data_IF_941007918093
#
_entry.id   IF_941007918093
#
_cell.length_a   1.000
_cell.length_b   1.000
_cell.length_c   1.000
_cell.angle_alpha   90.00
_cell.angle_beta   90.00
_cell.angle_gamma   90.00
#
_symmetry.space_group_name_H-M   'P 1'
#
loop_
_entity.id
_entity.type
_entity.pdbx_description
1 polymer ?
#
# COMPACT_ATOMS: atom_id res chain seq x y z
N UNK A 1 -55.62 -23.17 44.68
CA UNK A 1 -56.11 -22.55 43.47
C UNK A 1 -55.60 -21.61 42.79
N UNK A 2 -55.33 -21.92 41.58
CA UNK A 2 -55.01 -21.16 40.40
C UNK A 2 -53.63 -21.88 39.73
N UNK A 3 -54.19 -22.15 39.10
CA UNK A 3 -53.34 -23.48 37.87
C UNK A 3 -53.14 -21.93 36.50
N UNK A 4 -51.80 -22.43 36.29
CA UNK A 4 -51.29 -22.48 35.05
C UNK A 4 -50.16 -22.71 34.20
N UNK A 5 -49.53 -23.79 33.98
CA UNK A 5 -48.48 -24.08 32.67
C UNK A 5 -47.18 -24.09 33.16
N UNK A 6 -46.42 -24.82 33.08
CA UNK A 6 -46.11 -26.24 32.37
C UNK A 6 -45.54 -25.32 30.84
N UNK A 7 -43.99 -25.26 30.53
CA UNK A 7 -43.02 -26.30 29.41
C UNK A 7 -42.08 -25.87 29.09
N UNK A 8 -41.04 -26.75 29.26
CA UNK A 8 -39.77 -27.47 28.73
C UNK A 8 -40.30 -25.97 27.37
N UNK A 9 -38.44 -26.15 26.74
CA UNK A 9 -37.81 -26.32 25.22
C UNK A 9 -37.72 -24.57 24.69
N UNK A 10 -36.56 -24.30 24.44
CA UNK A 10 -35.50 -24.97 23.71
C UNK A 10 -34.30 -24.59 23.13
N UNK A 11 -33.22 -24.81 23.60
CA UNK A 11 -31.96 -24.19 22.13
C UNK A 11 -32.66 -23.97 20.69
N UNK A 12 -31.93 -22.34 20.27
CA UNK A 12 -31.81 -22.31 19.25
C UNK A 12 -30.59 -21.73 19.28
N UNK A 13 -29.81 -22.50 18.98
CA UNK A 13 -28.62 -22.39 17.91
C UNK A 13 -28.45 -21.78 16.50
N UNK A 14 -28.82 -19.97 16.48
CA UNK A 14 -28.94 -19.54 15.27
C UNK A 14 -27.60 -20.06 14.43
N UNK A 15 -27.00 -21.05 14.39
CA UNK A 15 -26.77 -22.05 12.62
C UNK A 15 -26.68 -20.65 11.51
N UNK A 16 -25.46 -20.00 11.58
CA UNK A 16 -25.57 -18.96 10.20
C UNK A 16 -25.30 -20.08 9.32
N UNK A 17 -25.82 -20.74 8.87
CA UNK A 17 -25.64 -21.74 7.93
C UNK A 17 -25.47 -20.77 6.38
N UNK A 18 -24.32 -21.03 5.90
CA UNK A 18 -23.58 -21.03 4.75
C UNK A 18 -24.68 -21.12 3.85
N UNK A 19 -25.48 -19.82 3.52
CA UNK A 19 -26.13 -19.73 2.25
C UNK A 19 -25.10 -19.38 1.07
N UNK A 20 -24.14 -19.90 0.52
CA UNK A 20 -23.85 -19.79 -0.77
C UNK A 20 -24.54 -18.78 -1.40
N UNK A 21 -24.04 -17.65 -1.83
CA UNK A 21 -24.35 -17.05 -3.14
C UNK A 21 -23.01 -17.58 -4.09
N UNK A 22 -23.00 -18.77 -4.65
CA UNK A 22 -22.75 -18.92 -5.66
C UNK A 22 -23.51 -18.76 -6.39
N UNK A 23 -23.97 -16.95 -6.81
CA UNK A 23 -24.82 -16.59 -7.85
C UNK A 23 -23.90 -16.79 -9.10
N UNK A 24 -24.48 -16.96 -10.22
CA UNK A 24 -23.74 -16.45 -11.65
C UNK A 24 -23.07 -15.42 -11.91
N UNK A 25 -22.46 -15.30 -12.31
CA UNK A 25 -21.68 -13.99 -13.72
C UNK A 25 -22.20 -12.84 -13.26
N UNK A 26 -21.95 -11.87 -12.24
CA UNK A 26 -21.67 -10.53 -11.82
C UNK A 26 -20.96 -10.71 -11.15
N UNK A 27 -19.64 -9.79 -11.81
CA UNK A 27 -18.72 -9.17 -10.92
C UNK A 27 -18.79 -8.36 -10.00
N UNK A 28 -19.39 -8.59 -8.78
CA UNK A 28 -19.88 -7.39 -8.06
C UNK A 28 -18.59 -6.59 -7.47
N UNK A 29 -18.47 -5.22 -8.04
CA UNK A 29 -17.24 -4.15 -8.00
C UNK A 29 -17.59 -4.30 -6.37
N UNK A 30 -16.36 -4.03 -5.42
CA UNK A 30 -16.41 -3.91 -4.04
C UNK A 30 -17.29 -2.38 -3.99
N UNK A 31 -17.44 -1.66 -4.67
CA UNK A 31 -17.73 -0.69 -4.14
C UNK A 31 -19.79 -1.03 -3.93
N UNK A 32 -20.14 -2.23 -4.23
CA UNK A 32 -21.25 -2.47 -4.27
C UNK A 32 -21.86 -3.53 -3.54
N UNK A 33 -20.55 -4.25 -3.05
CA UNK A 33 -20.37 -5.68 -2.27
C UNK A 33 -21.32 -5.53 -0.77
N UNK A 34 -21.93 -6.13 -0.05
CA UNK A 34 -22.48 -6.87 0.92
C UNK A 34 -21.53 -6.98 2.05
N UNK A 35 -20.36 -8.07 1.62
CA UNK A 35 -19.05 -7.69 2.24
C UNK A 35 -17.58 -7.99 1.28
N UNK A 36 -16.80 -7.00 2.12
CA UNK A 36 -15.75 -7.12 1.27
C UNK A 36 -13.94 -7.62 1.84
N UNK A 37 -13.33 -8.20 1.27
CA UNK A 37 -12.12 -9.10 2.05
C UNK A 37 -11.23 -8.68 0.72
N UNK A 38 -9.80 -8.02 1.08
CA UNK A 38 -8.94 -8.07 -0.03
C UNK A 38 -8.71 -8.52 -1.20
N UNK A 39 -8.12 -9.85 -0.87
CA UNK A 39 -7.77 -10.93 -1.91
C UNK A 39 -9.17 -11.64 -2.59
N UNK A 40 -10.26 -11.52 -1.68
CA UNK A 40 -11.42 -11.81 -2.43
C UNK A 40 -11.83 -11.06 -3.59
N UNK A 41 -11.48 -9.69 -3.06
CA UNK A 41 -11.86 -8.41 -4.12
C UNK A 41 -10.77 -8.68 -4.84
N UNK A 42 -9.93 -9.01 -4.94
CA UNK A 42 -9.40 -9.10 -6.26
C UNK A 42 -9.40 -9.73 -7.11
N UNK A 43 -9.79 -11.17 -6.82
CA UNK A 43 -10.79 -12.38 -7.98
C UNK A 43 -11.62 -11.00 -8.72
N UNK A 44 -12.04 -10.14 -8.65
CA UNK A 44 -13.00 -9.49 -9.72
C UNK A 44 -11.98 -9.16 -10.60
N UNK A 45 -12.99 -9.61 -12.34
CA UNK A 45 -12.56 -9.00 -13.42
C UNK A 45 -12.62 -7.32 -13.87
N UNK A 46 -13.39 -6.69 -12.96
CA UNK A 46 -13.15 -5.18 -12.99
C UNK A 46 -12.51 -4.85 -12.05
N UNK A 47 -11.36 -3.72 -13.24
CA UNK A 47 -10.44 -3.54 -11.80
C UNK A 47 -11.52 -2.55 -10.25
N UNK A 48 -10.38 -2.91 -8.84
CA UNK A 48 -10.73 -2.43 -8.41
C UNK A 48 -9.39 -1.68 -7.43
N UNK A 49 -10.23 -0.94 -6.87
CA UNK A 49 -8.79 0.12 -6.21
C UNK A 49 -8.95 -0.33 -4.66
N UNK A 50 -7.74 -0.31 -3.78
CA UNK A 50 -7.92 -0.27 -2.50
C UNK A 50 -7.20 0.97 -1.79
N UNK A 51 -6.84 1.47 -1.17
CA UNK A 51 -5.93 2.71 -0.36
C UNK A 51 -5.60 1.68 1.03
N UNK A 52 -4.16 2.37 0.66
CA UNK A 52 -3.16 1.60 2.23
C UNK A 52 -3.11 3.51 2.80
N UNK A 53 -3.74 4.09 3.85
CA UNK A 53 -3.45 4.96 4.44
C UNK A 53 -2.28 5.54 5.32
N UNK A 54 -1.61 6.51 5.56
CA UNK A 54 -0.72 6.34 6.43
C UNK A 54 -1.35 6.84 7.71
N UNK A 55 -2.49 6.42 7.77
CA UNK A 55 -3.14 6.61 9.26
C UNK A 55 -4.22 5.17 9.59
N UNK A 56 -3.97 5.07 10.81
CA UNK A 56 -4.99 4.15 11.52
C UNK A 56 -6.47 3.67 10.75
N UNK A 57 -6.44 4.54 10.94
CA UNK A 57 -8.48 4.84 10.71
C UNK A 57 -8.82 6.11 9.28
N UNK A 58 -9.60 5.72 8.44
CA UNK A 58 -9.81 7.30 7.49
C UNK A 58 -10.33 8.41 8.04
N UNK A 59 -9.54 9.19 7.67
CA UNK A 59 -10.22 11.22 7.85
C UNK A 59 -9.84 11.40 6.34
N UNK A 60 -10.55 13.22 6.51
CA UNK A 60 -10.25 13.76 5.61
C UNK A 60 -9.10 14.30 5.05
N UNK A 61 -8.35 14.44 5.75
CA UNK A 61 -6.69 14.69 6.11
C UNK A 61 -5.43 13.38 5.69
N UNK A 62 -6.22 12.16 5.78
CA UNK A 62 -5.97 11.11 5.73
C UNK A 62 -4.91 11.07 4.04
N UNK A 63 -3.78 11.07 4.85
CA UNK A 63 -3.01 10.42 2.93
C UNK A 63 -3.24 9.26 3.10
N UNK A 64 -3.36 8.95 1.25
CA UNK A 64 -2.66 7.88 0.37
C UNK A 64 -1.37 7.28 0.66
N UNK A 65 -0.78 6.63 1.41
CA UNK A 65 0.41 5.68 0.77
C UNK A 65 0.66 4.81 -0.31
N UNK A 66 -0.23 4.28 -0.57
CA UNK A 66 -0.58 3.82 -1.63
C UNK A 66 -1.31 3.41 -2.30
N UNK A 67 -1.64 3.44 -3.64
CA UNK A 67 -3.15 3.11 -4.41
C UNK A 67 -2.58 1.71 -5.05
N UNK A 68 -3.58 0.77 -4.33
CA UNK A 68 -3.57 -0.80 -4.59
C UNK A 68 -4.78 -1.27 -5.61
N UNK A 69 -4.35 -1.22 -6.74
CA UNK A 69 -5.37 -1.78 -8.41
C UNK A 69 -5.12 -3.33 -8.37
N UNK A 70 -6.25 -3.83 -8.41
CA UNK A 70 -6.67 -5.34 -8.13
C UNK A 70 -7.69 -5.40 -8.66
N UNK A 71 -6.74 -6.18 -10.03
CA UNK A 71 -7.91 -7.16 -10.58
C UNK A 71 -7.40 -8.79 -11.37
N UNK A 72 -7.97 -9.69 -11.09
CA UNK A 72 -8.09 -11.08 -11.46
C UNK A 72 -6.99 -11.89 -10.98
N UNK A 73 -6.86 -11.45 -9.74
CA UNK A 73 -6.11 -12.13 -8.21
C UNK A 73 -5.00 -11.58 -8.23
N UNK A 74 -4.86 -10.86 -8.72
CA UNK A 74 -3.30 -9.88 -8.81
C UNK A 74 -3.59 -8.25 -8.53
N UNK A 75 -3.18 -7.66 -8.05
CA UNK A 75 -2.80 -5.88 -7.63
C UNK A 75 -1.25 -5.47 -8.03
N UNK A 76 -1.36 -4.93 -8.26
CA UNK A 76 -0.54 -2.96 -8.80
C UNK A 76 -0.24 -2.10 -7.36
N UNK A 77 0.67 -1.78 -7.22
CA UNK A 77 0.65 -0.88 -5.94
C UNK A 77 1.90 0.22 -6.28
N UNK A 78 0.77 1.26 -6.49
CA UNK A 78 1.80 2.08 -7.06
C UNK A 78 1.31 3.41 -5.50
N UNK A 79 2.94 3.67 -5.08
CA UNK A 79 3.29 4.83 -4.18
C UNK A 79 3.43 5.84 -4.97
N UNK A 80 2.55 6.32 -3.88
CA UNK A 80 1.75 8.23 -4.25
C UNK A 80 2.04 8.69 -3.07
N UNK A 81 2.55 10.22 -3.32
CA UNK A 81 3.00 11.62 -2.51
C UNK A 81 2.04 12.18 -2.62
N UNK A 82 1.32 13.17 -1.33
CA UNK A 82 0.60 14.03 -1.54
C UNK A 82 -0.84 13.74 -1.96
N UNK A 83 -1.21 12.70 -1.99
CA UNK A 83 -2.52 12.61 -2.43
C UNK A 83 -3.19 12.41 -1.07
N UNK A 84 -4.38 12.93 -0.54
CA UNK A 84 -5.23 12.40 0.59
C UNK A 84 -6.48 12.04 -0.44
N UNK A 85 -7.55 11.17 0.50
CA UNK A 85 -8.47 10.54 0.72
C UNK A 85 -9.79 11.77 -0.26
N UNK A 86 -9.49 13.11 0.16
CA UNK A 86 -9.92 13.99 -0.23
C UNK A 86 -10.13 14.59 -1.10
N UNK A 87 -8.61 14.51 -1.80
CA UNK A 87 -8.37 14.07 -3.45
C UNK A 87 -9.08 13.36 -4.13
N UNK A 88 -9.70 12.30 -3.39
CA UNK A 88 -9.90 11.22 -4.38
C UNK A 88 -11.28 11.32 -4.37
N UNK A 89 -11.76 12.09 -4.01
CA UNK A 89 -13.23 12.04 -3.79
C UNK A 89 -13.93 12.63 -5.19
N UNK A 90 -15.02 11.81 -5.30
CA UNK A 90 -15.70 11.71 -6.75
C UNK A 90 -15.13 11.01 -7.35
N UNK A 91 -13.42 10.85 -7.68
CA UNK A 91 -13.07 9.77 -8.97
C UNK A 91 -13.04 8.67 -8.79
N UNK A 92 -13.73 8.54 -10.58
CA UNK A 92 -14.08 6.87 -10.64
C UNK A 92 -12.95 6.07 -10.71
N UNK A 93 -12.93 5.02 -10.31
CA UNK A 93 -11.56 3.71 -10.73
C UNK A 93 -10.63 4.25 -11.90
N UNK A 94 -11.10 4.49 -12.98
CA UNK A 94 -9.73 4.74 -14.22
C UNK A 94 -9.30 6.28 -13.76
N UNK A 95 -9.66 7.56 -13.38
CA UNK A 95 -9.42 8.29 -12.72
C UNK A 95 -8.14 7.69 -12.08
N UNK A 96 -8.77 7.48 -11.19
CA UNK A 96 -7.82 7.22 -9.55
C UNK A 96 -6.51 6.70 -10.14
N UNK A 97 -6.47 5.49 -11.17
CA UNK A 97 -5.71 4.64 -11.29
C UNK A 97 -4.46 5.42 -12.73
N UNK A 98 -4.88 5.85 -13.08
CA UNK A 98 -4.80 7.11 -13.93
C UNK A 98 -3.81 8.34 -12.91
N UNK A 99 -4.29 8.72 -12.24
CA UNK A 99 -3.61 9.47 -10.78
C UNK A 99 -2.50 9.03 -11.02
N UNK A 100 -2.68 7.68 -9.79
CA UNK A 100 -1.50 6.77 -9.23
C UNK A 100 -0.50 6.62 -10.19
N UNK A 101 -0.75 6.32 -11.65
CA UNK A 101 0.35 6.03 -12.56
C UNK A 101 0.78 7.07 -12.75
N UNK A 102 0.16 8.59 -12.75
CA UNK A 102 1.53 9.84 -13.19
C UNK A 102 1.85 10.21 -11.99
N UNK A 103 1.36 10.24 -10.85
CA UNK A 103 2.00 10.75 -9.86
C UNK A 103 3.42 9.60 -9.13
N UNK A 104 3.22 8.33 -9.13
CA UNK A 104 4.21 7.31 -9.39
C UNK A 104 5.54 7.74 -10.23
N UNK A 105 4.93 8.54 -11.33
CA UNK A 105 5.74 8.90 -12.61
C UNK A 105 6.63 10.54 -12.14
N UNK A 106 5.62 11.13 -11.53
CA UNK A 106 6.50 12.20 -11.21
C UNK A 106 7.17 12.53 -9.61
N UNK A 107 7.02 11.37 -9.07
CA UNK A 107 7.79 11.33 -8.14
C UNK A 107 8.95 10.80 -8.42
N UNK A 108 8.94 9.45 -9.02
CA UNK A 108 10.41 8.96 -9.57
C UNK A 108 11.64 10.42 -10.28
N UNK A 109 10.49 10.99 -11.16
CA UNK A 109 11.34 12.06 -12.11
C UNK A 109 12.23 12.91 -10.94
N UNK A 110 10.97 13.47 -9.76
CA UNK A 110 11.90 14.29 -8.77
C UNK A 110 12.64 13.70 -7.51
N UNK A 111 12.47 12.61 -7.02
CA UNK A 111 13.50 11.76 -6.44
C UNK A 111 14.83 11.86 -7.01
N UNK A 112 15.31 11.20 -8.58
CA UNK A 112 16.20 11.35 -9.08
C UNK A 112 16.94 12.96 -9.86
N UNK A 113 16.02 13.40 -9.75
CA UNK A 113 16.93 15.06 -9.96
C UNK A 113 17.20 15.70 -8.30
N UNK A 114 16.52 15.49 -7.69
CA UNK A 114 17.12 16.02 -6.20
C UNK A 114 18.11 14.76 -5.87
N UNK A 115 17.87 13.64 -5.66
CA UNK A 115 19.23 13.01 -5.70
C UNK A 115 20.26 13.67 -6.02
N UNK A 116 19.78 13.54 -7.98
CA UNK A 116 21.24 14.29 -8.90
C UNK A 116 22.18 15.77 -8.40
N UNK A 117 20.71 16.69 -7.67
CA UNK A 117 20.75 17.65 -7.30
C UNK A 117 21.86 17.49 -5.65
N UNK A 118 22.00 16.72 -5.18
CA UNK A 118 22.62 16.18 -3.75
C UNK A 118 24.13 16.18 -4.20
N UNK A 119 24.01 14.80 -4.95
CA UNK A 119 25.47 14.82 -5.19
C UNK A 119 26.49 15.93 -5.65
N UNK A 120 25.95 16.69 -6.57
CA UNK A 120 26.43 17.60 -7.34
C UNK A 120 26.57 18.95 -6.45
N UNK A 121 25.85 19.48 -5.01
CA UNK A 121 25.85 19.96 -3.97
C UNK A 121 27.18 19.64 -3.23
N UNK A 122 26.96 18.46 -2.92
CA UNK A 122 28.42 17.81 -1.92
C UNK A 122 29.46 18.12 -2.75
N UNK A 123 29.58 17.65 -3.64
CA UNK A 123 31.17 17.99 -4.51
C UNK A 123 31.35 19.40 -4.73
N UNK A 124 30.25 20.28 -5.07
CA UNK A 124 30.73 22.18 -4.90
C UNK A 124 31.23 22.22 -4.12
N UNK A 125 30.56 21.75 -2.73
CA UNK A 125 31.27 21.93 -1.61
C UNK A 125 32.85 21.55 -1.12
N UNK A 126 32.86 20.65 -1.70
CA UNK A 126 34.22 19.90 -1.55
C UNK A 126 34.88 20.23 -2.27
N UNK A 127 34.83 20.72 -3.05
CA UNK A 127 36.14 21.12 -4.05
C UNK A 127 36.28 22.83 -3.62
N UNK A 128 35.27 23.30 -3.17
CA UNK A 128 35.46 24.73 -2.20
C UNK A 128 36.69 24.48 -1.18
N UNK A 129 36.24 23.54 -0.46
CA UNK A 129 37.18 23.29 0.90
C UNK A 129 38.63 22.89 0.34
N UNK A 130 38.30 22.25 -1.05
CA UNK A 130 39.63 21.86 -1.19
C UNK A 130 40.93 23.29 -1.79
N UNK A 131 40.10 23.99 -2.58
CA UNK A 131 40.64 25.41 -3.29
C UNK A 131 40.85 25.81 -2.25
N UNK A 132 39.97 26.00 -0.72
CA UNK A 132 40.59 26.69 0.57
C UNK A 132 41.68 26.22 0.95
N UNK A 133 41.52 25.11 1.10
CA UNK A 133 43.16 24.48 1.96
C UNK A 133 43.89 24.40 1.00
N UNK A 134 44.13 24.30 0.12
CA UNK A 134 45.10 24.45 -0.78
C UNK A 134 45.93 26.02 -0.86
N UNK A 135 44.96 27.23 -0.57
CA UNK A 135 45.28 28.31 -0.12
C UNK A 135 45.88 28.73 0.70
N UNK A 136 45.55 28.10 2.24
CA UNK A 136 45.91 28.35 3.37
C UNK A 136 46.79 27.74 4.61
N UNK A 137 47.64 27.01 3.94
CA UNK A 137 48.65 26.03 4.13
C UNK A 137 48.30 25.13 5.38
N UNK A 138 47.41 24.31 5.40
CA UNK A 138 46.96 23.39 6.82
C UNK A 138 47.14 21.81 6.06
N UNK A 139 47.96 21.22 5.90
CA UNK A 139 48.81 19.99 5.51
C UNK A 139 47.70 18.80 5.93
N UNK A 140 47.67 19.13 6.93
CA UNK A 140 46.45 17.91 7.66
C UNK A 140 44.70 17.83 7.08
N UNK A 141 44.57 19.08 6.93
CA UNK A 141 43.52 18.83 6.51
C UNK A 141 43.59 19.02 4.92
N UNK A 142 44.20 19.80 4.20
CA UNK A 142 44.34 19.65 2.24
C UNK A 142 44.27 17.91 2.09
N UNK A 143 44.97 17.34 2.75
CA UNK A 143 44.90 15.51 2.20
C UNK A 143 43.34 15.06 2.84
N UNK A 144 42.37 15.37 3.65
CA UNK A 144 41.18 14.88 4.15
C UNK A 144 40.50 15.99 2.96
N UNK A 145 40.46 17.45 2.60
CA UNK A 145 39.67 17.71 1.56
C UNK A 145 40.00 17.65 0.02
N UNK A 146 40.76 17.07 -0.08
CA UNK A 146 41.39 15.86 -1.49
C UNK A 146 40.61 14.64 -1.46
N UNK A 147 40.31 13.96 -0.69
CA UNK A 147 40.02 12.79 -0.17
C UNK A 147 38.44 13.02 -0.47
N UNK A 148 38.14 14.18 0.19
CA UNK A 148 36.59 14.56 0.45
C UNK A 148 36.21 14.63 -0.78
N UNK A 149 36.80 15.42 -1.73
CA UNK A 149 36.13 16.16 -2.98
C UNK A 149 36.47 15.03 -3.96
N UNK A 150 37.77 13.98 -4.10
CA UNK A 150 37.53 12.55 -4.85
C UNK A 150 36.68 11.84 -4.76
N UNK A 151 36.04 11.34 -3.34
CA UNK A 151 35.32 10.50 -3.44
C UNK A 151 33.91 11.02 -3.14
N UNK A 152 33.38 11.81 -3.37
CA UNK A 152 32.04 13.04 -4.00
C UNK A 152 32.36 12.72 -5.06
N UNK A 153 33.39 13.51 -5.98
CA UNK A 153 33.35 13.26 -7.26
C UNK A 153 32.81 11.67 -8.07
N UNK A 154 33.56 10.78 -7.42
CA UNK A 154 33.18 8.89 -7.88
C UNK A 154 31.98 9.05 -7.86
N UNK A 155 31.39 9.36 -6.51
CA UNK A 155 29.94 8.86 -6.08
C UNK A 155 28.95 9.64 -7.29
N UNK A 156 29.27 11.06 -7.30
CA UNK A 156 28.31 12.06 -8.57
C UNK A 156 28.52 11.55 -10.19
N UNK A 157 29.78 10.63 -10.38
CA UNK A 157 30.08 10.09 -11.55
C UNK A 157 29.35 8.82 -11.63
N UNK A 158 29.40 7.96 -10.35
CA UNK A 158 28.50 6.84 -10.46
C UNK A 158 27.17 7.17 -10.41
N UNK A 159 26.59 8.02 -9.90
CA UNK A 159 25.16 7.83 -9.86
C UNK A 159 25.01 8.38 -11.16
N UNK A 160 25.85 9.85 -12.01
CA UNK A 160 25.58 9.92 -13.56
C UNK A 160 25.44 8.67 -14.31
N UNK A 161 26.15 7.77 -14.42
CA UNK A 161 26.47 6.75 -15.21
C UNK A 161 25.38 5.49 -14.98
N UNK A 162 24.80 5.31 -13.99
CA UNK A 162 23.93 4.47 -13.83
C UNK A 162 22.79 5.01 -13.79
N UNK A 163 22.45 6.25 -13.75
CA UNK A 163 21.22 6.80 -14.55
C UNK A 163 21.02 7.14 -15.47
N UNK A 164 22.04 7.28 -16.51
CA UNK A 164 22.24 7.90 -17.65
C UNK A 164 20.78 7.77 -18.63
N UNK A 165 20.51 5.96 -18.45
CA UNK A 165 19.38 5.32 -19.49
C UNK A 165 18.15 4.95 -18.61
N UNK A 166 18.35 5.51 -17.40
CA UNK A 166 17.12 5.06 -16.34
C UNK A 166 15.99 5.42 -16.61
N UNK A 167 14.74 5.01 -17.30
CA UNK A 167 13.45 6.01 -17.41
C UNK A 167 12.58 4.56 -16.57
N UNK A 168 11.68 5.67 -16.23
CA UNK A 168 10.71 5.25 -15.70
C UNK A 168 9.85 3.83 -16.36
N UNK A 169 9.77 2.83 -15.67
CA UNK A 169 9.03 1.78 -15.61
C UNK A 169 7.65 1.73 -14.93
N UNK A 170 6.58 1.95 -15.44
CA UNK A 170 5.24 1.14 -14.56
C UNK A 170 5.35 -0.07 -13.69
N UNK A 171 5.25 0.16 -12.35
CA UNK A 171 4.86 -1.03 -11.53
C UNK A 171 4.33 -2.07 -11.93
N UNK A 172 4.81 -3.60 -11.98
CA UNK A 172 3.92 -4.97 -12.84
C UNK A 172 3.03 -5.11 -11.62
N UNK A 173 1.95 -6.14 -11.99
CA UNK A 173 0.59 -6.58 -11.25
C UNK A 173 1.17 -8.13 -10.70
N UNK A 174 1.23 -8.05 -9.24
CA UNK A 174 1.33 -9.34 -8.71
C UNK A 174 0.67 -9.99 -8.40
N UNK A 175 0.33 -11.54 -8.11
CA UNK A 175 -0.49 -12.33 -7.06
C UNK A 175 -0.64 -11.84 -5.82
N UNK A 176 -1.31 -11.79 -5.23
CA UNK A 176 -1.97 -11.41 -4.31
C UNK A 176 -2.49 -12.18 -3.37
N UNK A 177 -1.90 -12.89 -1.98
CA UNK A 177 -2.18 -13.97 -1.35
C UNK A 177 -2.48 -13.60 -0.01
N UNK A 178 -3.42 -14.05 1.29
CA UNK A 178 -3.90 -14.21 1.91
C UNK A 178 -3.50 -15.54 3.13
N UNK A 179 -3.04 -15.80 4.14
CA UNK A 179 -2.99 -16.77 4.57
C UNK A 179 -4.00 -16.21 6.26
N UNK A 180 -5.22 -17.30 6.49
CA UNK A 180 -6.46 -17.25 7.28
C UNK A 180 -5.64 -18.08 8.17
N UNK A 181 -6.29 -17.34 9.89
CA UNK A 181 -6.29 -18.05 11.06
C UNK A 181 -7.69 -18.00 11.31
N UNK A 182 -7.60 -19.67 12.07
CA UNK A 182 -9.22 -20.26 12.45
C UNK A 182 -9.00 -20.52 13.75
N UNK A 183 -10.36 -20.01 14.85
CA UNK A 183 -9.92 -20.73 16.46
C UNK A 183 -9.82 -21.73 16.54
N UNK A 184 -9.82 -22.28 18.12
CA UNK A 184 -9.23 -23.51 18.30
C UNK A 184 -9.73 -24.98 17.94
N UNK A 185 -11.30 -24.50 17.45
CA UNK A 185 -11.89 -25.57 16.61
C UNK A 185 -12.03 -25.54 15.04
N UNK A 186 -10.82 -24.82 14.69
CA UNK A 186 -11.01 -24.87 13.26
C UNK A 186 -12.27 -24.55 12.46
N UNK A 187 -13.43 -24.43 12.90
CA UNK A 187 -14.73 -23.98 12.35
C UNK A 187 -14.70 -22.14 12.03
N UNK A 188 -14.21 -21.40 12.30
CA UNK A 188 -14.23 -20.11 12.36
C UNK A 188 -12.67 -19.03 12.09
N UNK A 189 -13.00 -18.66 10.79
CA UNK A 189 -11.75 -17.28 10.80
C UNK A 189 -11.99 -16.45 11.77
N UNK A 190 -10.69 -16.10 12.48
CA UNK A 190 -10.31 -14.99 13.62
C UNK A 190 -9.19 -13.89 12.70
N UNK A 191 -8.67 -14.37 12.00
CA UNK A 191 -7.07 -13.33 11.12
C UNK A 191 -7.32 -13.58 9.93
N UNK A 192 -6.34 -12.77 9.61
CA UNK A 192 -5.64 -13.56 8.30
C UNK A 192 -4.41 -12.30 8.18
N UNK A 193 -3.36 -13.19 7.19
CA UNK A 193 -2.18 -12.23 6.69
C UNK A 193 -2.40 -12.04 5.39
N UNK A 194 -2.46 -11.30 5.00
CA UNK A 194 -2.34 -10.74 3.46
C UNK A 194 -0.81 -10.06 3.18
N UNK A 195 -0.61 -10.92 2.16
CA UNK A 195 0.84 -10.78 1.26
C UNK A 195 0.69 -9.49 0.72
N UNK A 196 1.30 -8.96 0.15
CA UNK A 196 1.31 -8.31 -1.37
C UNK A 196 3.19 -8.18 -1.82
N UNK A 197 2.93 -8.50 -3.03
CA UNK A 197 4.06 -8.49 -3.51
C UNK A 197 4.14 -7.61 -4.20
N UNK A 198 5.27 -6.24 -4.79
CA UNK A 198 5.53 -5.09 -5.21
C UNK A 198 6.76 -4.96 -5.88
N UNK A 199 6.88 -4.49 -6.84
CA UNK A 199 8.41 -3.28 -7.76
C UNK A 199 8.07 -2.34 -6.69
N UNK A 200 9.42 -1.69 -6.06
CA UNK A 200 9.49 -0.21 -5.40
C UNK A 200 10.94 -0.12 -6.23
N UNK A 201 10.65 1.44 -6.65
CA UNK A 201 12.11 1.96 -6.85
C UNK A 201 12.66 2.71 -5.55
N UNK A 202 13.77 1.92 -5.87
CA UNK A 202 14.96 1.81 -4.61
C UNK A 202 16.15 2.79 -5.22
N UNK A 203 16.19 4.18 -4.24
CA UNK A 203 17.85 4.77 -4.45
C UNK A 203 18.47 5.26 -3.73
N UNK A 204 19.83 4.49 -4.10
CA UNK A 204 20.69 4.06 -2.96
C UNK A 204 21.36 5.44 -2.45
N UNK A 205 21.97 4.60 -1.54
CA UNK A 205 22.63 6.43 -0.63
C UNK A 205 24.16 6.14 -1.52
N UNK A 206 24.85 6.81 -1.34
CA UNK A 206 26.43 7.55 -1.93
C UNK A 206 27.44 6.55 -1.98
N UNK A 207 27.23 5.62 -0.67
CA UNK A 207 27.95 3.88 -0.84
C UNK A 207 27.17 3.08 -1.60
N UNK A 208 25.97 3.01 -1.98
CA UNK A 208 25.32 2.15 -2.51
C UNK A 208 24.53 2.38 -3.60
N UNK A 209 25.50 3.24 -4.23
CA UNK A 209 24.76 4.38 -5.23
C UNK A 209 24.03 3.52 -6.63
N UNK A 210 22.79 3.27 -6.33
CA UNK A 210 22.36 2.44 -7.54
C UNK A 210 20.91 2.72 -7.34
N UNK A 211 20.28 3.41 -8.84
CA UNK A 211 18.57 3.70 -8.51
C UNK A 211 18.46 2.21 -9.77
N UNK A 212 16.94 1.53 -8.67
CA UNK A 212 16.71 0.54 -9.63
C UNK A 212 15.43 -0.24 -8.61
N UNK A 213 14.34 -0.89 -9.93
CA UNK A 213 13.38 -1.44 -8.83
C UNK A 213 13.74 -2.48 -7.99
N UNK A 214 13.29 -2.88 -6.78
CA UNK A 214 13.63 -4.29 -6.02
C UNK A 214 11.92 -4.35 -5.65
N UNK A 215 11.71 -6.09 -5.40
CA UNK A 215 10.88 -6.61 -5.03
C UNK A 215 10.92 -6.25 -3.40
N UNK A 216 9.24 -5.94 -3.28
CA UNK A 216 9.16 -5.90 -1.84
C UNK A 216 8.32 -6.56 -1.47
N UNK A 217 8.21 -7.39 -0.34
CA UNK A 217 7.38 -7.54 0.48
C UNK A 217 6.36 -6.96 1.38
N UNK A 218 5.01 -6.81 1.83
CA UNK A 218 4.76 -6.15 2.54
C UNK A 218 3.49 -7.27 3.22
N UNK A 219 3.65 -7.44 4.66
CA UNK A 219 2.50 -8.22 5.41
C UNK A 219 1.42 -7.81 5.93
N UNK A 220 0.30 -7.88 5.70
CA UNK A 220 -0.74 -7.30 6.65
C UNK A 220 -1.34 -8.37 7.56
N UNK A 221 -0.96 -8.34 8.65
CA UNK A 221 -1.79 -9.50 9.65
C UNK A 221 -3.04 -8.57 10.12
N UNK A 222 -3.93 -8.97 10.31
CA UNK A 222 -5.40 -8.99 10.14
C UNK A 222 -6.02 -9.39 11.54
N UNK A 223 -6.54 -9.13 12.10
CA UNK A 223 -7.59 -9.80 13.54
C UNK A 223 -9.10 -9.03 13.37
N UNK A 224 -9.73 -9.62 14.44
CA UNK A 224 -11.31 -9.22 14.52
C UNK A 224 -11.69 -8.26 14.93
N UNK A 225 -10.48 -7.17 15.45
CA UNK A 225 -10.62 -5.61 15.92
C UNK A 225 -10.32 -4.91 14.84
N UNK A 226 -9.45 -5.28 13.81
CA UNK A 226 -8.70 -4.75 12.50
C UNK A 226 -10.23 -4.64 11.61
N UNK A 227 -11.29 -5.10 11.79
CA UNK A 227 -12.33 -4.96 10.55
C UNK A 227 -12.92 -3.86 11.14
N UNK A 228 -13.60 -3.24 9.97
CA UNK A 228 -14.05 -2.03 9.66
C UNK A 228 -15.98 -2.20 10.07
N UNK A 229 -16.97 -2.06 11.38
CA UNK A 229 -17.61 -3.09 11.69
C UNK A 229 -18.86 -2.13 10.62
N UNK A 230 -19.06 -0.96 10.02
CA UNK A 230 -19.32 -0.20 9.10
C UNK A 230 -18.59 0.89 8.22
N UNK A 231 -19.38 1.24 7.15
CA UNK A 231 -18.52 2.22 6.37
C UNK A 231 -18.42 3.56 7.09
N UNK A 232 -17.33 4.61 7.08
CA UNK A 232 -16.69 5.66 7.53
C UNK A 232 -16.70 6.59 6.25
N UNK A 233 -17.69 7.84 6.20
CA UNK A 233 -17.94 8.74 5.79
C UNK A 233 -16.51 9.57 5.76
N UNK A 234 -15.98 9.94 4.59
CA UNK A 234 -14.78 11.14 4.57
C UNK A 234 -15.23 12.09 3.57
N UNK A 235 -15.36 13.13 3.56
CA UNK A 235 -15.94 13.85 2.42
C UNK A 235 -16.73 13.69 1.44
N UNK A 236 -17.99 13.16 1.89
CA UNK A 236 -19.12 12.03 0.95
C UNK A 236 -18.59 11.65 0.65
N UNK A 237 -17.49 10.52 0.49
CA UNK A 237 -17.61 9.30 0.57
C UNK A 237 -17.65 8.20 1.34
N UNK A 238 -18.12 7.32 1.09
CA UNK A 238 -17.43 5.69 2.17
C UNK A 238 -16.61 5.00 2.00
N UNK A 239 -15.93 4.57 2.48
CA UNK A 239 -14.99 4.01 2.89
C UNK A 239 -14.97 2.80 3.69
N UNK A 240 -14.84 1.63 3.31
CA UNK A 240 -15.04 0.04 4.56
C UNK A 240 -13.68 -0.78 4.02
N UNK A 241 -12.90 -1.57 5.14
CA UNK A 241 -11.66 -1.85 4.53
C UNK A 241 -11.44 -2.47 6.30
N UNK A 242 -9.87 -2.17 6.35
CA UNK A 242 -9.53 -2.73 8.09
C UNK A 242 -8.96 -1.51 8.56
N UNK A 243 -9.30 -1.20 9.52
CA UNK A 243 -8.19 -0.51 10.30
C UNK A 243 -6.67 -1.15 10.48
N UNK A 244 -5.89 -0.32 10.91
CA UNK A 244 -4.53 -0.90 11.29
C UNK A 244 -3.92 -0.68 12.13
N UNK A 245 -2.67 -0.95 12.52
CA UNK A 245 -2.46 -0.15 13.88
C UNK A 245 -1.30 1.26 13.44
N UNK A 246 -1.19 1.22 12.35
CA UNK A 246 -0.20 2.12 11.81
C UNK A 246 -0.85 3.00 10.27
N UNK A 247 -1.37 1.94 9.63
CA UNK A 247 -2.26 1.86 8.50
C UNK A 247 -2.84 1.58 8.26
N UNK A 248 -4.62 2.15 7.61
CA UNK A 248 -5.72 1.04 7.54
C UNK A 248 -5.40 1.05 6.27
N UNK A 249 -6.04 -0.09 5.53
CA UNK A 249 -6.38 -0.57 4.40
C UNK A 249 -7.75 -0.91 3.55
N UNK A 250 -7.88 0.33 3.01
CA UNK A 250 -9.48 0.77 2.64
C UNK A 250 -10.14 0.28 1.00
N UNK A 251 -11.45 0.82 0.58
CA UNK A 251 -11.95 0.57 -0.22
C UNK A 251 -13.26 1.69 -0.70
N UNK A 252 -13.32 1.91 -1.54
CA UNK A 252 -14.87 2.60 -1.85
C UNK A 252 -16.25 2.09 -1.73
N UNK A 253 -16.83 2.69 -0.95
CA UNK A 253 -18.73 1.45 -1.29
C UNK A 253 -19.36 3.15 -1.70
N UNK A 254 -20.32 2.60 -2.09
CA UNK A 254 -21.84 2.74 -2.18
C UNK A 254 -23.11 2.07 -1.29
N UNK A 255 -22.74 1.05 -0.78
CA UNK A 255 -23.75 0.30 0.16
C UNK A 255 -23.23 1.08 1.74
N UNK A 256 -24.14 1.68 2.15
CA UNK A 256 -24.06 1.91 3.89
C UNK A 256 -23.95 0.70 4.62
N UNK A 257 -24.40 -0.37 4.31
CA UNK A 257 -24.54 -1.89 4.94
C UNK A 257 -23.62 -3.01 4.91
N UNK A 258 -22.08 -2.59 4.20
CA UNK A 258 -21.25 -3.63 3.84
C UNK A 258 -20.91 -3.70 4.84
N UNK A 259 -19.95 -4.85 4.86
CA UNK A 259 -19.10 -5.36 6.33
C UNK A 259 -17.69 -5.67 5.76
N UNK A 260 -16.56 -5.38 6.81
CA UNK A 260 -15.40 -5.79 6.11
C UNK A 260 -15.49 -7.03 6.65
N UNK A 261 -14.46 -7.99 6.15
CA UNK A 261 -14.46 -9.37 6.34
C UNK A 261 -13.39 -9.51 5.96
N UNK A 262 -12.50 -10.81 6.73
CA UNK A 262 -11.43 -11.87 6.22
C UNK A 262 -11.67 -12.29 4.82
N UNK A 263 -10.67 -12.89 4.31
CA UNK A 263 -11.21 -13.72 2.95
C UNK A 263 -11.57 -15.00 3.03
N UNK A 264 -12.31 -15.81 2.30
CA UNK A 264 -12.45 -17.01 2.08
C UNK A 264 -11.69 -18.10 1.96
N UNK A 265 -11.26 -19.05 2.94
CA UNK A 265 -10.56 -20.15 2.43
C UNK A 265 -10.47 -20.79 1.14
N UNK A 266 -12.26 -21.11 0.39
CA UNK A 266 -12.13 -21.12 -0.80
C UNK A 266 -11.74 -20.33 -1.93
N UNK A 267 -11.52 -19.18 -1.66
CA UNK A 267 -10.88 -17.81 -2.63
C UNK A 267 -9.55 -18.63 -3.32
N UNK A 268 -9.34 -18.72 -4.46
CA UNK A 268 -7.90 -18.93 -5.06
C UNK A 268 -7.01 -17.95 -4.38
N UNK A 269 -5.56 -18.00 -4.17
CA UNK A 269 -4.78 -17.79 -3.46
C UNK A 269 -4.90 -17.23 -2.19
N UNK A 270 -6.20 -18.00 -1.43
CA UNK A 270 -6.09 -17.61 0.31
C UNK A 270 -5.56 -19.67 0.94
N UNK A 271 -4.89 -19.83 1.72
CA UNK A 271 -4.51 -20.78 2.48
C UNK A 271 -4.83 -20.86 3.61
#
# INVERSE_FOLDING_TARGET
MKLSLWRFMLVSLAGVSLISLAGCGHSTTASKANKVAFVTTAQNAQKQVWYRLNTAAPKSDSQVKDVLVQQKGRVTDYQVKDVSLQSLNHQRVDQVIRLAKANERQTFNQTLASKQANYRGELATDKSNQKNSDQYTYKKGIAQANSEAKQDQKRADQFKQSTRHLHFAATKAYPVTAKISKNKSGKQVIGETVQIKAQKWQYGTAANGTVKQTQWQTYFKLDSQDLMAAPVTVSGTKYIGYYGTANALVTKTTNAKVQANFDIPTTPNVN
#
